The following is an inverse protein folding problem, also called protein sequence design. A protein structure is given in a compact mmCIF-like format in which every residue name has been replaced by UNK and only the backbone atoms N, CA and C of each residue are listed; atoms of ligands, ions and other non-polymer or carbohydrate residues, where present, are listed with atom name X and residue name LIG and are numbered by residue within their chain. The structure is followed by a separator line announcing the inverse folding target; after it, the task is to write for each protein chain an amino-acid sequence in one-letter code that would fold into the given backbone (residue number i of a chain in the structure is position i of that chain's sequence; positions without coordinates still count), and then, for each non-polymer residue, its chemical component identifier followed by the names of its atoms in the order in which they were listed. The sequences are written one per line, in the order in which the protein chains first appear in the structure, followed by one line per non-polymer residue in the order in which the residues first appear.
data_IF_849213968170
#
_entry.id   IF_849213968170
#
_cell.length_a   1.000
_cell.length_b   1.000
_cell.length_c   1.000
_cell.angle_alpha   90.00
_cell.angle_beta   90.00
_cell.angle_gamma   90.00
#
_symmetry.space_group_name_H-M   'P 1'
#
loop_
_entity.id
_entity.type
_entity.pdbx_description
1 polymer ?
#
# COMPACT_ATOMS: atom_id res chain seq x y z
N UNK A 1 7.76 6.53 -31.55
CA UNK A 1 6.33 5.56 -32.18
C UNK A 1 7.30 4.45 -31.44
N UNK A 2 5.74 3.51 -30.80
CA UNK A 2 5.97 2.46 -30.25
C UNK A 2 6.62 0.97 -31.28
N UNK A 3 7.27 -0.01 -30.98
CA UNK A 3 7.42 -0.98 -31.66
C UNK A 3 6.13 -1.05 -32.72
N UNK A 4 4.95 -1.62 -31.46
CA UNK A 4 3.74 -1.97 -32.46
C UNK A 4 3.43 -1.21 -33.35
N UNK A 5 3.40 -0.12 -33.32
CA UNK A 5 3.09 1.11 -34.26
C UNK A 5 3.54 1.15 -35.55
N UNK A 6 5.07 1.08 -35.18
CA UNK A 6 6.36 1.10 -36.47
C UNK A 6 5.53 -0.49 -37.50
N UNK A 7 5.29 -1.64 -36.95
CA UNK A 7 4.58 -2.66 -37.47
C UNK A 7 4.10 -2.26 -38.09
N UNK A 8 2.90 -1.89 -37.68
CA UNK A 8 1.14 -1.58 -38.32
C UNK A 8 1.26 -0.77 -39.40
N UNK A 9 2.25 0.12 -39.34
CA UNK A 9 2.87 1.38 -40.72
C UNK A 9 3.16 0.79 -41.78
N UNK A 10 4.51 -0.32 -41.59
CA UNK A 10 5.15 -1.33 -42.32
C UNK A 10 4.14 -1.99 -43.15
N UNK A 11 3.36 -2.87 -42.32
CA UNK A 11 2.51 -3.82 -42.91
C UNK A 11 1.46 -2.84 -43.73
N UNK A 12 1.01 -1.55 -43.88
CA UNK A 12 -0.03 -0.85 -44.17
C UNK A 12 1.06 -0.13 -45.49
N UNK A 13 2.13 0.20 -45.64
CA UNK A 13 3.00 0.72 -46.78
C UNK A 13 2.89 -0.17 -47.60
N UNK A 14 3.28 -1.64 -47.19
CA UNK A 14 3.76 -3.08 -48.06
C UNK A 14 1.89 -3.08 -48.90
N UNK A 15 0.87 -3.53 -48.24
CA UNK A 15 -0.31 -3.88 -48.77
C UNK A 15 -0.47 -2.27 -49.53
N UNK A 16 -0.22 -0.82 -49.74
CA UNK A 16 -0.52 -0.38 -50.38
C UNK A 16 0.18 -0.30 -51.18
N UNK A 17 1.72 -0.67 -51.44
CA UNK A 17 2.43 -0.64 -52.70
C UNK A 17 2.55 -1.68 -53.76
N UNK A 18 1.66 -2.84 -52.90
CA UNK A 18 1.30 -4.13 -53.92
C UNK A 18 -0.07 -3.93 -54.38
N UNK A 19 -1.42 -2.87 -54.10
CA UNK A 19 -1.58 -2.16 -54.74
C UNK A 19 -1.85 -1.73 -56.21
N UNK A 20 -0.91 -0.44 -55.56
CA UNK A 20 -0.28 0.52 -56.89
C UNK A 20 0.18 -0.53 -57.84
N UNK A 21 1.27 -1.55 -57.67
CA UNK A 21 1.69 -1.98 -58.48
C UNK A 21 0.87 -3.21 -59.23
N UNK A 22 -0.39 -3.65 -58.79
CA UNK A 22 -1.44 -4.51 -59.14
C UNK A 22 -2.12 -3.45 -60.37
N UNK A 23 -2.55 -2.22 -59.56
CA UNK A 23 -2.93 -1.07 -60.81
C UNK A 23 -2.30 -0.40 -62.01
N UNK A 24 -0.85 -0.07 -61.48
CA UNK A 24 -0.30 0.44 -62.69
C UNK A 24 0.62 -0.63 -63.93
N UNK A 25 0.91 -1.93 -63.38
CA UNK A 25 1.56 -3.00 -63.91
C UNK A 25 0.77 -3.18 -65.30
N UNK A 26 -0.33 -3.66 -65.30
CA UNK A 26 -1.52 -4.20 -66.56
C UNK A 26 -1.37 -2.71 -67.37
N UNK A 27 -1.62 -1.52 -67.04
CA UNK A 27 -1.70 -0.17 -67.75
C UNK A 27 -0.59 0.07 -68.29
N UNK A 28 0.70 -0.02 -67.63
CA UNK A 28 1.83 0.37 -68.70
C UNK A 28 2.58 -0.73 -69.70
N UNK A 29 1.94 -2.43 -68.86
CA UNK A 29 2.08 -3.08 -70.02
C UNK A 29 1.59 -3.38 -71.23
N UNK A 30 -0.20 -2.95 -71.72
CA UNK A 30 -0.63 -2.73 -72.62
C UNK A 30 -0.46 -1.86 -73.47
N UNK A 31 -0.32 -0.67 -72.74
CA UNK A 31 0.18 0.80 -73.50
C UNK A 31 1.64 1.18 -73.92
N UNK A 32 2.45 0.19 -73.32
CA UNK A 32 4.11 0.52 -74.02
C UNK A 32 4.54 1.04 -75.26
N UNK A 33 3.56 0.18 -76.37
CA UNK A 33 3.83 1.05 -77.76
C UNK A 33 2.87 1.42 -78.88
N UNK A 34 1.70 2.35 -77.39
CA UNK A 34 1.03 3.28 -78.14
C UNK A 34 1.43 4.54 -78.74
N UNK A 35 0.87 5.43 -79.69
CA UNK A 35 1.28 6.90 -79.75
C UNK A 35 0.55 7.43 -78.65
N UNK A 36 0.68 8.91 -77.85
CA UNK A 36 0.31 9.79 -77.20
C UNK A 36 -1.38 10.19 -77.79
N UNK A 37 -2.41 10.20 -77.21
CA UNK A 37 -3.70 9.82 -77.78
C UNK A 37 -3.47 11.64 -77.88
N UNK A 38 -4.44 12.48 -78.84
CA UNK A 38 -4.93 13.65 -79.50
C UNK A 38 -6.13 14.27 -78.73
N UNK A 39 -6.89 12.77 -78.33
CA UNK A 39 -8.11 13.44 -77.89
C UNK A 39 -8.09 13.55 -76.42
N UNK A 40 -8.94 14.71 -76.07
CA UNK A 40 -8.84 15.24 -74.46
C UNK A 40 -9.91 13.96 -73.76
N UNK A 41 -10.58 13.30 -74.59
CA UNK A 41 -11.57 12.31 -73.59
C UNK A 41 -10.96 11.22 -73.08
N UNK A 42 -9.60 10.51 -73.79
CA UNK A 42 -8.82 10.00 -73.32
C UNK A 42 -8.22 9.92 -72.11
N UNK A 43 -7.40 11.72 -72.07
CA UNK A 43 -7.07 12.27 -71.01
C UNK A 43 -7.94 12.72 -69.79
N UNK A 44 -9.20 12.57 -70.07
CA UNK A 44 -10.42 12.64 -68.74
C UNK A 44 -10.60 11.16 -68.35
N UNK A 45 -10.29 9.89 -69.10
CA UNK A 45 -10.40 8.72 -68.77
C UNK A 45 -9.08 8.43 -68.13
N UNK A 46 -7.96 8.58 -68.14
CA UNK A 46 -6.50 8.27 -67.72
C UNK A 46 -6.58 9.54 -66.45
N UNK A 47 -7.03 10.54 -66.23
CA UNK A 47 -6.83 11.43 -65.69
C UNK A 47 -7.58 10.72 -64.56
N UNK A 48 -9.59 10.28 -64.84
CA UNK A 48 -10.15 9.57 -64.07
C UNK A 48 -9.67 8.22 -63.18
N UNK A 49 -8.65 7.48 -63.57
CA UNK A 49 -8.04 6.02 -63.28
C UNK A 49 -7.10 6.73 -62.16
N UNK A 50 -6.09 7.48 -62.36
CA UNK A 50 -5.03 8.10 -61.93
C UNK A 50 -5.90 8.42 -60.27
N UNK A 51 -6.78 9.27 -60.52
CA UNK A 51 -7.64 10.00 -59.52
C UNK A 51 -7.94 8.52 -58.17
N UNK A 52 -8.71 7.66 -58.96
CA UNK A 52 -9.58 6.77 -58.03
C UNK A 52 -8.11 6.25 -57.64
N UNK A 53 -7.23 5.72 -57.91
CA UNK A 53 -5.92 4.87 -57.34
C UNK A 53 -5.54 5.76 -56.48
N UNK A 54 -4.90 6.79 -56.79
CA UNK A 54 -3.77 7.75 -56.05
C UNK A 54 -5.26 8.45 -54.34
N UNK A 55 -6.56 8.38 -54.78
CA UNK A 55 -7.20 8.55 -54.20
C UNK A 55 -7.75 7.72 -52.94
N UNK A 56 -7.79 6.32 -53.52
CA UNK A 56 -7.92 4.78 -52.55
C UNK A 56 -6.60 4.95 -51.99
N UNK A 57 -5.43 5.35 -52.45
CA UNK A 57 -4.24 5.37 -51.48
C UNK A 57 -3.96 6.39 -50.58
N UNK A 58 -4.50 7.79 -50.55
CA UNK A 58 -4.74 8.75 -49.60
C UNK A 58 -5.84 8.40 -48.42
N UNK A 59 -6.80 7.61 -49.21
CA UNK A 59 -8.19 7.51 -48.40
C UNK A 59 -7.51 6.08 -47.17
N UNK A 60 -6.89 5.48 -47.74
CA UNK A 60 -6.31 3.85 -47.21
C UNK A 60 -4.85 4.75 -46.03
N UNK A 61 -4.10 5.13 -46.59
CA UNK A 61 -3.34 6.05 -45.18
C UNK A 61 -3.79 7.01 -44.44
N UNK A 62 -5.04 7.57 -44.60
CA UNK A 62 -5.63 7.96 -43.64
C UNK A 62 -6.33 7.26 -42.42
N UNK A 63 -6.92 5.92 -43.04
CA UNK A 63 -7.51 5.11 -42.38
C UNK A 63 -6.66 4.26 -41.14
N UNK A 64 -5.28 4.28 -42.22
CA UNK A 64 -4.09 3.82 -41.03
C UNK A 64 -3.84 5.01 -40.10
N UNK A 65 -3.60 6.24 -40.31
CA UNK A 65 -3.32 6.89 -39.37
C UNK A 65 -4.39 6.93 -38.56
N UNK A 66 -5.80 7.01 -38.56
CA UNK A 66 -6.46 7.07 -37.80
C UNK A 66 -6.49 5.70 -36.48
N UNK A 67 -6.28 4.99 -37.39
CA UNK A 67 -5.91 3.41 -36.29
C UNK A 67 -5.04 3.48 -35.27
N UNK A 68 -3.91 4.12 -35.93
CA UNK A 68 -2.82 4.23 -34.93
C UNK A 68 -2.81 5.35 -33.95
N UNK A 69 -3.71 6.53 -34.23
CA UNK A 69 -4.25 7.66 -33.34
C UNK A 69 -5.37 6.70 -32.90
N UNK A 70 -6.05 6.17 -32.85
CA UNK A 70 -7.10 5.70 -31.88
C UNK A 70 -5.95 4.55 -30.77
N UNK A 71 -5.21 4.08 -31.39
CA UNK A 71 -4.31 3.18 -30.42
C UNK A 71 -3.84 3.87 -29.63
N UNK A 72 -3.01 4.85 -29.50
CA UNK A 72 -2.31 5.61 -29.11
C UNK A 72 -3.27 6.73 -27.61
N UNK A 73 -4.04 7.02 -28.42
CA UNK A 73 -5.36 7.26 -27.12
C UNK A 73 -5.92 6.19 -26.09
N UNK A 74 -6.18 4.98 -26.94
CA UNK A 74 -6.37 4.19 -25.96
C UNK A 74 -5.14 3.44 -24.57
N UNK A 75 -4.06 3.82 -25.45
CA UNK A 75 -2.64 3.90 -24.40
C UNK A 75 -2.62 4.69 -22.92
N UNK A 76 -3.13 6.51 -23.98
CA UNK A 76 -3.06 7.22 -22.99
C UNK A 76 -4.23 7.59 -21.88
N UNK A 77 -5.07 7.39 -22.14
CA UNK A 77 -6.50 6.89 -21.38
C UNK A 77 -5.75 5.69 -20.25
N UNK A 78 -5.29 4.93 -20.38
CA UNK A 78 -4.85 3.50 -20.02
C UNK A 78 -3.88 4.51 -18.26
N UNK A 79 -2.80 4.66 -19.17
CA UNK A 79 -1.79 5.74 -18.67
C UNK A 79 -2.34 6.59 -17.64
N UNK A 80 -3.18 7.48 -18.41
CA UNK A 80 -4.13 8.88 -17.89
C UNK A 80 -4.71 8.18 -16.39
N UNK A 81 -5.56 7.20 -16.37
CA UNK A 81 -6.50 6.68 -15.60
C UNK A 81 -5.90 6.26 -13.95
N UNK A 82 -4.49 5.22 -14.57
CA UNK A 82 -3.43 4.87 -13.47
C UNK A 82 -2.98 5.72 -12.90
N UNK A 83 -2.48 7.26 -13.20
CA UNK A 83 -1.51 8.19 -12.63
C UNK A 83 -3.04 8.94 -11.60
N UNK A 84 -4.04 9.11 -12.35
CA UNK A 84 -5.50 9.69 -11.70
C UNK A 84 -5.98 8.98 -10.60
N UNK A 85 -5.75 7.75 -10.56
CA UNK A 85 -5.89 6.36 -9.53
C UNK A 85 -5.24 6.72 -8.28
N UNK A 86 -3.62 6.58 -8.45
CA UNK A 86 -2.90 7.61 -7.42
C UNK A 86 -2.33 8.48 -6.93
N UNK A 87 -3.18 9.24 -7.98
CA UNK A 87 -3.19 10.67 -7.39
C UNK A 87 -4.52 11.07 -6.42
N UNK A 88 -5.60 10.07 -6.55
CA UNK A 88 -7.15 10.51 -6.21
C UNK A 88 -6.48 9.29 -4.68
N UNK A 89 -5.69 8.48 -4.61
CA UNK A 89 -4.97 7.69 -3.24
C UNK A 89 -4.26 8.96 -2.70
N UNK A 90 -3.26 9.27 -3.30
CA UNK A 90 -2.34 10.52 -2.14
C UNK A 90 -3.30 11.65 -1.54
N UNK A 91 -4.53 12.22 -2.98
CA UNK A 91 -5.05 13.23 -1.94
C UNK A 91 -5.94 12.87 -0.76
N UNK A 92 -6.59 11.64 -0.88
CA UNK A 92 -7.29 11.00 0.14
C UNK A 92 -6.26 10.87 1.51
N UNK A 93 -4.97 10.06 1.15
CA UNK A 93 -3.95 9.99 2.06
C UNK A 93 -3.95 11.02 2.82
N UNK A 94 -3.56 12.10 2.50
CA UNK A 94 -2.55 13.63 2.74
C UNK A 94 -3.78 14.19 3.82
N UNK A 95 -5.14 14.22 3.13
CA UNK A 95 -6.26 14.68 3.78
C UNK A 95 -6.58 13.73 5.02
N UNK A 96 -6.81 12.09 5.25
CA UNK A 96 -6.40 11.14 6.41
C UNK A 96 -5.44 11.82 7.52
N UNK A 97 -4.17 11.91 6.47
CA UNK A 97 -2.79 12.16 7.77
C UNK A 97 -3.26 13.62 8.04
N UNK A 98 -3.69 14.68 7.36
CA UNK A 98 -3.83 16.19 7.74
C UNK A 98 -4.70 15.78 9.03
N UNK A 99 -5.64 14.93 9.06
CA UNK A 99 -6.96 14.53 10.33
C UNK A 99 -6.39 14.52 11.10
N UNK A 100 -5.61 13.13 10.91
CA UNK A 100 -4.60 12.82 12.06
C UNK A 100 -3.35 13.51 12.79
N UNK A 101 -2.66 14.15 11.97
CA UNK A 101 -2.29 15.57 12.89
C UNK A 101 -2.56 16.08 13.66
N UNK A 102 -3.84 16.84 13.06
CA UNK A 102 -4.71 17.51 14.06
C UNK A 102 -5.20 16.99 15.17
N UNK A 103 -5.92 15.89 15.61
CA UNK A 103 -6.09 14.80 16.06
C UNK A 103 -4.95 15.02 17.59
N UNK A 104 -3.66 14.86 16.83
CA UNK A 104 -2.50 14.74 17.55
C UNK A 104 -2.24 16.04 18.14
N UNK A 105 -2.06 16.56 17.39
CA UNK A 105 -1.72 18.24 18.11
C UNK A 105 -2.68 18.84 19.44
N UNK A 106 -4.34 18.00 18.88
CA UNK A 106 -4.93 18.69 20.25
C UNK A 106 -4.89 17.57 21.14
N UNK A 107 -4.22 16.43 21.41
CA UNK A 107 -4.29 15.56 22.06
C UNK A 107 -3.01 15.65 22.56
N UNK A 108 -1.88 15.84 21.78
CA UNK A 108 -0.14 16.87 22.68
C UNK A 108 -0.83 18.00 23.33
N UNK A 109 -1.29 18.25 22.98
CA UNK A 109 -2.05 20.36 24.35
C UNK A 109 -2.60 19.45 25.42
N UNK A 110 -3.52 18.44 25.35
CA UNK A 110 -4.39 17.85 26.57
C UNK A 110 -2.92 16.89 27.36
N UNK A 111 -2.30 16.78 26.92
CA UNK A 111 -1.33 15.54 27.69
C UNK A 111 -0.04 16.55 28.16
N UNK A 112 -0.11 17.68 27.57
CA UNK A 112 1.32 18.46 28.02
C UNK A 112 1.11 19.50 29.87
N UNK A 113 -1.01 19.45 29.64
CA UNK A 113 -1.68 20.15 30.63
C UNK A 113 -1.74 18.67 31.58
N UNK A 114 -1.94 17.37 30.98
CA UNK A 114 -2.72 16.40 32.02
C UNK A 114 -1.33 15.28 31.95
N UNK A 115 -0.61 14.84 32.85
CA UNK A 115 0.14 14.10 32.64
C UNK A 115 -0.27 12.45 33.10
N UNK A 116 -1.39 12.42 32.55
CA UNK A 116 -2.31 11.34 33.43
C UNK A 116 -1.88 10.00 33.34
N UNK A 117 -1.89 10.34 31.46
CA UNK A 117 -1.65 8.28 31.06
C UNK A 117 -0.21 7.77 30.70
N UNK A 118 0.72 8.90 31.02
CA UNK A 118 1.99 8.19 30.86
C UNK A 118 2.42 7.73 32.10
N UNK A 119 1.69 8.70 33.15
CA UNK A 119 2.14 8.74 34.59
C UNK A 119 1.87 6.97 35.09
N UNK A 120 0.38 6.97 34.50
CA UNK A 120 -0.14 5.30 34.55
C UNK A 120 0.43 4.03 34.14
N UNK A 121 1.49 4.52 33.31
CA UNK A 121 2.25 3.17 32.41
C UNK A 121 2.65 3.10 33.57
N UNK A 122 3.23 3.95 34.74
CA UNK A 122 4.51 3.51 35.83
C UNK A 122 3.41 2.60 36.93
N UNK A 123 2.13 2.36 37.54
CA UNK A 123 1.86 2.33 38.32
C UNK A 123 1.75 0.77 38.28
N UNK A 124 2.16 0.06 38.99
CA UNK A 124 2.36 -1.56 39.72
C UNK A 124 1.20 -2.12 39.37
N UNK A 125 0.64 -2.98 38.33
CA UNK A 125 -0.67 -3.16 38.54
C UNK A 125 -0.11 -4.69 39.79
N UNK A 126 -1.36 -4.72 40.58
CA UNK A 126 -1.71 -6.01 41.69
C UNK A 126 -1.24 -7.21 41.28
N UNK A 127 -0.17 -8.01 41.61
CA UNK A 127 0.76 -9.20 41.27
C UNK A 127 -0.60 -10.54 41.46
N UNK A 128 -1.73 -10.26 42.27
CA UNK A 128 -2.84 -11.13 41.83
C UNK A 128 -3.89 -11.28 40.48
N UNK A 129 -3.73 -9.90 40.04
CA UNK A 129 -4.04 -10.23 38.74
C UNK A 129 -3.57 -11.07 37.50
N UNK A 130 -4.20 -11.39 36.31
CA UNK A 130 -3.71 -12.01 35.32
C UNK A 130 -3.39 -10.81 34.42
N UNK A 131 -2.54 -11.54 33.61
CA UNK A 131 -2.07 -10.84 32.65
C UNK A 131 -2.96 -9.56 31.88
N UNK A 132 -4.02 -10.34 31.41
CA UNK A 132 -5.16 -10.36 30.67
C UNK A 132 -6.42 -9.09 31.35
N UNK A 133 -6.84 -9.60 32.34
CA UNK A 133 -7.33 -8.81 33.77
C UNK A 133 -6.78 -7.20 33.39
N UNK A 134 -5.13 -7.01 33.51
CA UNK A 134 -4.48 -6.04 33.92
C UNK A 134 -4.55 -5.21 32.01
N UNK A 135 -4.74 -5.94 31.25
CA UNK A 135 -4.39 -5.32 29.89
C UNK A 135 -5.86 -5.00 29.70
N UNK A 136 -6.91 -5.84 30.03
CA UNK A 136 -8.40 -4.85 29.69
C UNK A 136 -8.86 -3.60 30.91
N UNK A 137 -8.27 -3.27 32.15
CA UNK A 137 -8.34 -2.48 32.67
C UNK A 137 -7.52 -1.22 31.93
N UNK A 138 -6.45 -1.94 31.49
CA UNK A 138 -5.49 -0.66 30.58
C UNK A 138 -6.31 -0.37 29.29
N UNK A 139 -7.23 -0.59 28.99
CA UNK A 139 -7.70 -0.94 27.20
C UNK A 139 -9.13 -0.09 28.10
N UNK A 140 -9.31 -0.28 28.92
CA UNK A 140 -10.79 0.68 29.45
C UNK A 140 -10.41 2.01 29.54
N UNK A 141 -9.29 2.34 30.69
CA UNK A 141 -8.75 3.78 30.50
C UNK A 141 -8.80 4.03 29.23
N UNK A 142 -7.88 3.76 28.49
CA UNK A 142 -7.61 4.48 26.81
C UNK A 142 -9.03 4.94 26.21
N UNK A 143 -9.77 3.49 26.46
CA UNK A 143 -10.91 3.63 25.91
C UNK A 143 -12.09 4.97 26.38
N UNK A 144 -12.16 5.24 27.68
CA UNK A 144 -12.46 6.27 28.55
C UNK A 144 -12.71 7.63 27.76
N UNK A 145 -11.24 7.95 27.57
CA UNK A 145 -10.25 8.88 27.54
C UNK A 145 -10.65 9.22 26.17
N UNK A 146 -11.37 10.01 25.94
CA UNK A 146 -12.27 10.82 24.79
C UNK A 146 -11.61 11.10 23.42
N UNK A 147 -10.26 11.89 23.42
CA UNK A 147 -9.33 12.34 22.87
C UNK A 147 -8.54 11.36 22.52
N UNK A 148 -8.20 10.67 23.00
CA UNK A 148 -6.83 9.20 22.58
C UNK A 148 -7.68 8.17 22.03
N UNK A 149 -8.96 8.06 22.29
CA UNK A 149 -9.30 6.60 21.65
C UNK A 149 -10.24 7.13 20.44
N UNK A 150 -10.20 8.61 20.48
CA UNK A 150 -10.07 8.94 19.09
C UNK A 150 -9.36 9.52 17.90
N UNK A 151 -7.93 9.64 18.40
CA UNK A 151 -6.77 9.59 17.51
C UNK A 151 -6.39 8.20 17.28
N UNK A 152 -7.05 7.12 18.41
CA UNK A 152 -6.24 5.68 17.79
C UNK A 152 -7.28 5.56 16.47
N UNK A 153 -8.57 5.59 16.95
CA UNK A 153 -9.49 5.17 15.80
C UNK A 153 -9.34 6.00 13.94
N UNK A 154 -8.84 7.70 14.70
CA UNK A 154 -8.09 8.10 13.38
C UNK A 154 -6.63 7.24 12.59
N UNK A 155 -6.04 6.83 13.40
CA UNK A 155 -4.94 6.22 13.21
C UNK A 155 -5.22 5.04 12.45
N UNK A 156 -6.29 4.56 13.11
CA UNK A 156 -6.66 3.01 12.07
C UNK A 156 -7.14 3.63 10.49
N UNK A 157 -7.95 4.17 10.52
CA UNK A 157 -8.32 4.85 9.60
C UNK A 157 -7.26 5.24 8.48
N UNK A 158 -6.58 5.79 8.58
CA UNK A 158 -5.26 5.87 8.11
C UNK A 158 -4.83 4.54 7.55
N UNK A 159 -4.11 3.60 8.59
CA UNK A 159 -3.42 2.28 8.04
C UNK A 159 -4.32 1.59 7.66
N UNK A 160 -5.44 1.56 7.36
CA UNK A 160 -6.38 0.52 6.60
C UNK A 160 -6.62 1.41 5.60
N UNK A 161 -7.01 2.50 5.41
CA UNK A 161 -6.40 2.92 4.03
C UNK A 161 -5.69 2.89 3.13
N UNK A 162 -4.26 3.08 3.59
CA UNK A 162 -3.13 2.44 3.30
C UNK A 162 -3.30 1.20 2.74
N UNK A 163 -3.49 0.33 3.70
CA UNK A 163 -3.82 -1.26 2.96
C UNK A 163 -4.71 -1.67 2.31
N UNK A 164 -5.89 -0.85 2.28
CA UNK A 164 -7.03 -1.37 1.75
C UNK A 164 -7.06 -0.86 0.38
N UNK A 165 -6.31 0.67 0.17
CA UNK A 165 -6.74 1.19 -1.14
C UNK A 165 -5.32 1.37 -1.65
N UNK A 166 -4.45 0.58 -1.31
CA UNK A 166 -2.79 0.67 -2.00
C UNK A 166 -3.38 0.46 -3.54
N UNK A 167 -2.88 0.66 -4.66
CA UNK A 167 -2.52 0.89 -6.08
C UNK A 167 -2.43 -1.12 -6.24
N UNK A 168 -1.26 -1.26 -5.53
CA UNK A 168 -1.16 -2.84 -5.80
C UNK A 168 -2.50 -3.56 -5.24
N UNK A 169 -3.59 -3.41 -4.42
CA UNK A 169 -4.44 -4.23 -3.54
C UNK A 169 -5.66 -4.11 -4.32
N UNK A 170 -5.51 -4.25 -5.79
CA UNK A 170 -6.82 -4.13 -6.69
C UNK A 170 -8.40 -3.89 -6.50
N UNK A 171 -8.37 -5.53 -4.97
CA UNK A 171 -9.59 -6.02 -5.42
C UNK A 171 -9.78 -5.64 -3.83
N UNK A 172 -9.31 -4.18 -3.38
CA UNK A 172 -9.23 -3.86 -1.99
C UNK A 172 -9.42 -4.95 -0.95
N UNK A 173 -8.94 -5.96 -0.93
CA UNK A 173 -8.73 -7.03 0.45
C UNK A 173 -8.48 -6.40 1.44
N UNK A 174 -9.02 -6.87 2.82
CA UNK A 174 -8.76 -6.70 4.12
C UNK A 174 -9.58 -7.05 5.14
N UNK A 175 -8.49 -8.71 5.27
CA UNK A 175 -8.78 -9.35 6.07
C UNK A 175 -7.65 -9.68 6.93
N UNK A 176 -8.24 -10.44 8.25
CA UNK A 176 -6.65 -11.08 8.67
C UNK A 176 -5.68 -11.37 7.66
N UNK A 177 -6.26 -12.49 7.33
CA UNK A 177 -5.30 -13.29 6.58
C UNK A 177 -4.48 -12.85 5.66
N UNK A 178 -5.08 -11.44 4.40
CA UNK A 178 -4.40 -10.77 3.74
C UNK A 178 -3.65 -9.62 4.66
N UNK A 179 -3.40 -9.16 5.67
CA UNK A 179 -3.02 -7.93 6.39
C UNK A 179 -1.88 -9.12 7.26
N UNK A 180 -2.27 -10.25 7.39
CA UNK A 180 -0.52 -11.32 8.03
C UNK A 180 -0.02 -11.51 6.95
N UNK A 181 -0.42 -11.53 5.72
CA UNK A 181 0.62 -12.19 5.07
C UNK A 181 1.59 -11.13 4.72
N UNK A 182 2.97 -11.38 4.83
CA UNK A 182 4.02 -10.41 4.62
C UNK A 182 4.18 -10.34 2.92
N UNK A 183 4.27 -11.53 1.72
CA UNK A 183 4.20 -11.49 0.76
C UNK A 183 3.26 -10.34 0.04
N UNK A 184 2.43 -10.04 0.61
CA UNK A 184 1.60 -8.72 -0.01
C UNK A 184 1.69 -7.69 0.28
N UNK A 185 3.05 -7.67 1.05
CA UNK A 185 3.41 -6.07 1.76
C UNK A 185 3.83 -5.32 0.44
N UNK A 186 3.86 -4.22 -0.07
CA UNK A 186 4.66 -3.48 -1.36
C UNK A 186 5.42 -2.80 -0.50
N UNK A 187 6.65 -1.94 -0.99
CA UNK A 187 7.42 -0.86 -0.62
C UNK A 187 6.46 0.56 -0.59
N UNK A 188 5.61 0.73 -1.65
CA UNK A 188 4.50 1.75 -1.38
C UNK A 188 4.13 1.64 -0.53
N UNK A 189 3.34 0.62 -0.08
CA UNK A 189 2.56 0.56 1.61
C UNK A 189 3.25 0.56 2.80
N UNK A 190 4.59 0.25 2.69
CA UNK A 190 5.40 -0.02 3.96
C UNK A 190 5.67 1.50 4.19
N UNK A 191 6.30 2.17 2.83
CA UNK A 191 6.60 3.99 2.72
C UNK A 191 5.38 4.70 3.76
N UNK A 192 4.22 4.41 2.86
CA UNK A 192 3.30 5.36 3.33
C UNK A 192 3.03 4.97 4.68
N UNK A 193 2.72 3.76 5.02
CA UNK A 193 2.48 3.61 6.91
C UNK A 193 3.54 4.08 7.57
N UNK A 194 4.89 3.95 7.19
CA UNK A 194 6.32 4.41 7.62
C UNK A 194 6.28 6.33 7.69
N UNK A 195 5.59 6.56 7.02
CA UNK A 195 5.52 8.15 6.89
C UNK A 195 4.44 8.24 8.31
N UNK A 196 3.15 7.72 8.51
CA UNK A 196 2.42 8.13 9.17
C UNK A 196 2.78 7.71 10.79
N UNK A 197 3.82 6.69 10.97
CA UNK A 197 4.62 6.18 11.64
C UNK A 197 5.38 7.18 12.30
N UNK A 198 6.20 8.29 11.57
CA UNK A 198 6.82 9.37 11.92
C UNK A 198 6.40 10.56 12.29
N UNK A 199 4.44 10.63 12.20
CA UNK A 199 4.11 11.78 13.11
C UNK A 199 4.10 11.18 14.48
N UNK A 200 3.76 9.69 14.71
CA UNK A 200 2.86 9.24 15.86
C UNK A 200 4.27 9.51 17.07
N UNK A 201 4.02 10.34 18.08
CA UNK A 201 5.62 10.34 18.93
C UNK A 201 6.04 9.52 19.58
N UNK A 202 7.08 8.75 20.23
CA UNK A 202 7.56 7.51 20.56
C UNK A 202 7.01 7.46 22.12
N UNK A 203 6.69 8.58 23.02
CA UNK A 203 5.42 8.49 23.96
C UNK A 203 4.58 7.65 23.92
N UNK A 204 3.62 7.73 22.56
CA UNK A 204 2.73 7.25 22.52
C UNK A 204 2.62 5.71 22.10
N UNK A 205 3.75 5.35 21.74
CA UNK A 205 3.59 4.15 21.60
C UNK A 205 3.22 3.09 22.55
N UNK A 206 3.89 3.09 23.51
CA UNK A 206 3.31 2.17 24.42
C UNK A 206 1.76 1.41 24.97
N UNK A 207 1.52 3.20 24.73
CA UNK A 207 -0.29 3.15 24.81
C UNK A 207 -1.03 2.71 23.69
N UNK A 208 -0.32 3.02 22.05
CA UNK A 208 -1.16 2.50 20.98
C UNK A 208 -0.62 1.00 21.18
N UNK A 209 0.05 0.39 21.60
CA UNK A 209 0.59 -1.38 21.59
C UNK A 209 -0.69 -1.73 22.65
N UNK A 210 -0.72 -1.05 23.97
CA UNK A 210 -1.99 -1.70 24.81
C UNK A 210 -3.20 -1.75 24.36
N UNK A 211 -3.34 -0.75 23.42
CA UNK A 211 -4.68 -0.42 22.84
C UNK A 211 -4.99 -1.31 21.74
N UNK A 212 -4.03 -1.78 21.12
CA UNK A 212 -4.18 -2.62 19.82
C UNK A 212 -4.29 -4.38 20.32
N UNK A 213 -3.66 -4.49 21.09
CA UNK A 213 -4.04 -6.03 21.93
C UNK A 213 -4.79 -6.63 22.02
N UNK A 214 -5.66 -7.78 21.31
CA UNK A 214 -6.70 -8.35 20.91
C UNK A 214 -7.04 -8.94 22.39
N UNK A 215 -8.02 -7.86 23.37
CA UNK A 215 -7.96 -8.60 24.57
C UNK A 215 -9.77 -7.75 24.80
N UNK A 216 -9.69 -7.00 24.54
CA UNK A 216 -11.15 -6.50 24.62
C UNK A 216 -12.39 -6.88 23.63
N UNK A 217 -13.41 -7.67 24.35
CA UNK A 217 -14.24 -7.93 23.72
C UNK A 217 -15.63 -7.02 22.98
N UNK A 218 -15.41 -5.88 23.35
CA UNK A 218 -16.21 -4.77 23.05
C UNK A 218 -16.24 -4.08 21.75
N UNK A 219 -14.70 -4.49 21.06
CA UNK A 219 -14.53 -4.16 19.94
C UNK A 219 -14.07 -4.59 18.90
N UNK A 220 -14.70 -4.72 17.78
CA UNK A 220 -14.64 -5.80 16.76
C UNK A 220 -13.68 -5.99 15.72
N UNK A 221 -13.09 -4.35 15.83
CA UNK A 221 -11.71 -3.98 14.43
C UNK A 221 -10.45 -4.44 15.25
N UNK A 222 -10.57 -4.31 16.58
CA UNK A 222 -9.28 -4.84 17.46
C UNK A 222 -8.28 -5.71 16.56
N UNK A 223 -8.34 -6.94 16.24
CA UNK A 223 -7.60 -8.00 15.70
C UNK A 223 -6.94 -7.52 13.98
N UNK A 224 -8.06 -6.86 14.09
CA UNK A 224 -7.35 -5.92 12.56
C UNK A 224 -6.43 -4.89 12.82
N UNK A 225 -7.09 -3.68 13.84
CA UNK A 225 -5.46 -2.84 14.34
C UNK A 225 -4.58 -3.34 14.51
N UNK A 226 -4.41 -4.65 15.30
CA UNK A 226 -3.45 -5.21 15.91
C UNK A 226 -2.72 -5.52 14.72
N UNK A 227 -2.76 -6.11 13.72
CA UNK A 227 -2.83 -6.97 12.28
C UNK A 227 -2.05 -5.75 11.67
N UNK A 228 -2.34 -4.46 11.66
CA UNK A 228 -1.46 -3.95 10.83
C UNK A 228 -0.92 -3.28 11.52
N UNK A 229 -0.28 -3.13 13.00
CA UNK A 229 0.40 -2.64 13.95
C UNK A 229 1.59 -3.78 13.82
N UNK A 230 1.71 -4.79 13.45
CA UNK A 230 2.16 -6.18 13.35
C UNK A 230 2.74 -5.50 11.90
N UNK A 231 2.22 -5.73 10.66
CA UNK A 231 2.50 -5.67 9.21
C UNK A 231 3.17 -4.24 8.92
N UNK A 232 3.28 -3.35 9.57
CA UNK A 232 3.96 -2.35 9.15
C UNK A 232 5.48 -2.21 9.92
N UNK A 233 5.22 -3.02 11.53
CA UNK A 233 6.12 -2.58 12.18
C UNK A 233 6.23 -1.35 13.22
N UNK A 234 4.92 -1.04 13.49
CA UNK A 234 4.52 0.31 13.72
C UNK A 234 5.71 0.90 15.08
N UNK A 235 6.03 -0.61 15.56
CA UNK A 235 6.36 -0.11 17.43
C UNK A 235 8.09 -0.25 17.14
N UNK A 236 8.35 -0.15 15.90
CA UNK A 236 10.01 -0.29 15.79
C UNK A 236 10.65 0.61 16.78
N UNK A 237 10.19 2.04 16.99
CA UNK A 237 10.62 3.09 17.66
C UNK A 237 10.23 3.26 18.79
N UNK A 238 9.59 1.92 19.82
CA UNK A 238 9.33 1.89 21.13
C UNK A 238 11.18 1.66 22.21
N UNK A 239 10.97 3.01 23.25
CA UNK A 239 11.76 3.07 23.78
C UNK A 239 11.37 2.26 24.90
N UNK A 240 11.74 0.62 24.47
CA UNK A 240 11.23 -0.46 25.66
C UNK A 240 12.67 -0.16 27.12
N UNK A 241 13.58 0.33 26.78
CA UNK A 241 14.56 1.10 27.92
C UNK A 241 13.65 1.66 28.68
N UNK A 242 12.96 2.53 28.48
CA UNK A 242 12.43 3.64 29.16
C UNK A 242 11.12 2.74 30.00
N UNK A 243 10.17 1.78 29.35
CA UNK A 243 9.32 1.07 30.06
C UNK A 243 9.49 0.37 31.48
N UNK A 244 8.88 0.62 32.06
CA UNK A 244 8.89 -0.02 34.04
C UNK A 244 8.72 -1.06 33.74
N UNK A 245 9.01 -2.06 34.58
CA UNK A 245 9.01 -3.67 34.53
C UNK A 245 7.59 -4.37 35.42
N UNK A 246 6.51 -4.06 34.55
CA UNK A 246 4.94 -4.09 34.90
C UNK A 246 4.68 -4.91 34.16
N UNK A 247 3.45 -5.38 34.34
CA UNK A 247 2.93 -6.39 33.62
C UNK A 247 2.18 -5.70 32.86
N UNK A 248 1.97 -4.99 32.13
CA UNK A 248 1.64 -3.53 30.81
C UNK A 248 2.69 -3.88 30.02
N UNK A 249 4.05 -3.70 30.81
CA UNK A 249 5.45 -3.61 29.58
C UNK A 249 5.04 -5.33 28.99
N UNK A 250 5.37 -6.24 30.14
CA UNK A 250 4.87 -7.60 29.94
C UNK A 250 4.01 -8.10 28.63
N UNK A 251 2.65 -7.47 29.02
CA UNK A 251 1.67 -7.65 27.82
C UNK A 251 2.04 -6.86 26.56
N UNK A 252 2.54 -5.73 26.27
CA UNK A 252 2.98 -5.24 25.22
C UNK A 252 4.31 -6.21 24.60
N UNK A 253 5.34 -6.84 25.46
CA UNK A 253 6.65 -7.63 24.74
C UNK A 253 5.96 -9.12 24.61
N UNK A 254 4.61 -9.58 25.23
CA UNK A 254 4.10 -10.67 25.00
C UNK A 254 3.16 -10.62 23.56
N UNK A 255 2.47 -9.45 23.23
CA UNK A 255 1.09 -9.06 22.61
C UNK A 255 1.63 -9.12 21.32
N UNK A 256 3.09 -9.04 21.00
CA UNK A 256 3.46 -8.69 19.60
C UNK A 256 4.79 -9.62 19.13
N UNK A 257 4.57 -10.47 17.61
CA UNK A 257 5.46 -11.16 17.28
C UNK A 257 6.90 -10.41 16.54
N UNK A 258 6.43 -9.23 14.85
CA UNK A 258 7.11 -8.42 14.69
C UNK A 258 7.48 -7.29 14.54
N UNK A 259 5.99 -6.18 15.20
CA UNK A 259 5.86 -4.96 15.09
C UNK A 259 6.82 -4.29 16.01
N UNK A 260 7.76 -5.12 16.71
CA UNK A 260 8.88 -4.02 16.88
C UNK A 260 9.88 -3.76 16.05
N UNK A 261 10.22 -4.99 14.98
CA UNK A 261 11.32 -4.31 13.75
C UNK A 261 12.59 -4.91 14.27
N UNK A 262 13.46 -3.23 14.18
CA UNK A 262 14.33 -4.20 14.59
C UNK A 262 15.09 -3.48 15.70
N UNK A 263 14.00 -3.47 16.52
CA UNK A 263 14.44 -2.41 17.45
C UNK A 263 15.73 -2.73 18.60
N UNK A 264 16.62 -2.47 19.20
CA UNK A 264 17.79 -3.47 19.49
C UNK A 264 17.41 -2.86 21.56
N UNK A 265 16.51 -1.88 21.73
CA UNK A 265 16.16 -2.43 23.03
C UNK A 265 15.15 -3.19 23.81
N UNK A 266 14.47 -3.93 23.07
CA UNK A 266 13.40 -5.02 23.02
C UNK A 266 13.93 -6.11 23.84
N UNK A 267 14.82 -6.38 23.23
CA UNK A 267 15.84 -8.00 23.74
C UNK A 267 16.38 -7.90 24.77
N UNK A 268 17.01 -6.20 25.46
CA UNK A 268 17.68 -6.26 26.99
C UNK A 268 16.19 -6.51 27.84
N UNK A 269 15.31 -5.54 27.44
CA UNK A 269 14.08 -5.04 28.21
C UNK A 269 13.30 -6.80 28.20
N UNK A 270 13.00 -7.58 27.18
CA UNK A 270 12.65 -9.09 27.58
C UNK A 270 13.10 -9.88 28.56
N UNK A 271 14.86 -9.69 28.53
CA UNK A 271 15.43 -10.11 29.80
C UNK A 271 15.46 -9.83 31.08
N UNK A 272 14.89 -8.69 31.15
CA UNK A 272 14.28 -7.93 32.88
C UNK A 272 13.69 -8.26 33.01
N UNK A 273 11.75 -8.24 32.13
CA UNK A 273 10.84 -8.98 32.08
C UNK A 273 10.94 -10.17 32.73
N UNK A 274 11.30 -11.07 31.81
CA UNK A 274 11.38 -12.31 32.15
C UNK A 274 12.11 -12.93 33.42
N UNK A 275 13.24 -12.24 34.02
CA UNK A 275 13.44 -12.32 35.43
C UNK A 275 12.90 -11.82 36.45
N UNK A 276 11.57 -10.97 36.32
CA UNK A 276 11.30 -10.37 37.18
C UNK A 276 9.53 -10.98 37.09
N UNK A 277 8.96 -11.37 36.07
CA UNK A 277 7.82 -12.22 36.36
C UNK A 277 7.94 -13.66 35.89
N UNK A 278 9.30 -14.51 35.38
CA UNK A 278 9.40 -15.52 35.32
C UNK A 278 9.38 -16.58 37.11
N UNK A 279 8.53 -17.78 37.63
CA UNK A 279 8.18 -18.28 36.17
C UNK A 279 6.37 -18.52 36.07
N UNK A 280 5.80 -17.73 37.23
CA UNK A 280 4.24 -17.50 37.79
C UNK A 280 3.62 -16.56 36.06
N UNK A 281 3.94 -16.42 34.94
CA UNK A 281 3.52 -16.23 33.84
C UNK A 281 3.48 -17.13 33.19
N UNK A 282 4.92 -18.39 32.67
CA UNK A 282 4.96 -18.89 31.82
C UNK A 282 3.79 -19.88 30.99
N UNK A 283 3.06 -19.61 31.91
CA UNK A 283 1.51 -20.52 31.25
C UNK A 283 0.92 -19.78 30.38
N UNK A 284 1.08 -18.32 30.40
CA UNK A 284 0.41 -17.08 29.55
C UNK A 284 0.93 -16.86 28.49
N UNK A 285 1.87 -16.96 27.97
CA UNK A 285 3.24 -16.56 26.72
C UNK A 285 2.45 -16.81 26.07
N UNK A 286 1.94 -16.38 24.98
CA UNK A 286 1.71 -16.17 23.61
C UNK A 286 2.47 -16.78 22.40
N UNK A 287 2.00 -17.96 22.14
CA UNK A 287 3.28 -18.65 21.01
C UNK A 287 3.78 -17.75 19.94
N UNK A 288 4.75 -17.75 19.59
CA UNK A 288 5.70 -17.01 18.44
C UNK A 288 5.92 -15.42 18.91
N UNK A 289 5.40 -14.93 20.25
CA UNK A 289 5.20 -13.60 20.80
C UNK A 289 6.66 -13.24 20.93
N UNK A 290 7.40 -12.29 20.98
CA UNK A 290 8.68 -11.39 21.08
C UNK A 290 9.68 -12.15 22.66
N UNK A 291 7.97 -11.83 23.64
CA UNK A 291 8.70 -12.78 25.00
C UNK A 291 9.10 -14.55 24.62
N UNK A 292 7.99 -15.00 23.83
CA UNK A 292 7.95 -16.60 23.94
C UNK A 292 9.09 -16.85 23.25
N UNK A 293 9.76 -15.96 21.85
CA UNK A 293 11.01 -16.54 21.60
C UNK A 293 12.00 -15.99 22.22
N UNK A 294 11.84 -15.17 22.56
CA UNK A 294 13.25 -14.75 23.99
C UNK A 294 13.37 -16.16 24.93
N UNK A 295 12.11 -16.37 25.17
CA UNK A 295 12.48 -17.38 26.30
C UNK A 295 13.06 -19.05 25.57
N UNK A 296 12.42 -19.36 24.56
CA UNK A 296 12.99 -20.67 23.64
C UNK A 296 14.69 -20.71 23.66
N UNK A 297 15.20 -19.35 22.82
CA UNK A 297 16.30 -19.36 22.85
C UNK A 297 16.94 -19.52 23.93
N UNK A 298 16.94 -18.46 24.65
CA UNK A 298 17.43 -18.49 26.48
C UNK A 298 17.33 -20.02 26.74
N UNK A 299 16.46 -20.55 26.61
CA UNK A 299 16.63 -22.30 27.37
C UNK A 299 17.36 -22.96 26.25
N UNK A 300 17.38 -23.21 25.50
CA UNK A 300 18.59 -23.51 24.15
C UNK A 300 20.08 -23.35 24.31
N UNK A 301 19.78 -22.12 24.64
CA UNK A 301 21.66 -21.73 25.29
C UNK A 301 22.19 -22.25 26.69
N UNK A 302 21.38 -22.64 27.45
CA UNK A 302 21.27 -23.30 28.87
C UNK A 302 21.56 -25.30 28.75
N UNK A 303 20.96 -25.18 27.47
CA UNK A 303 20.89 -26.68 27.50
C UNK A 303 22.23 -27.18 26.41
N UNK A 304 23.13 -25.98 26.06
CA UNK A 304 24.73 -26.69 25.29
C UNK A 304 25.66 -25.76 26.14
#
# INVERSE_FOLDING_TARGET
MNKKNKHILLVALGIISVALIIALVPYTYKFHMTKLSSDPSDWGAFGSYLGGVIGAVFASLSFVGLLVTVINQKQELKDNAKAQELQRFEDTFYSLLSMHNTSLSELKTRYENNNHFLHNLNTALDPKNSPKEALEEAQDEILNDIELSQYFRILYQVLKFVCKSNTHNQNRKFSLCYINSKETLTDDEKMYASLVRSFVPVSFLPVLAINCIPSYSGLNNLPLFHALIERYEFLEHLRADKLPDNLRTWAILDGYSYSFGKNTYTEEKCKNIVQHFQPQYDEYLTEGSYLHTYNEKSLLEKTK
#
